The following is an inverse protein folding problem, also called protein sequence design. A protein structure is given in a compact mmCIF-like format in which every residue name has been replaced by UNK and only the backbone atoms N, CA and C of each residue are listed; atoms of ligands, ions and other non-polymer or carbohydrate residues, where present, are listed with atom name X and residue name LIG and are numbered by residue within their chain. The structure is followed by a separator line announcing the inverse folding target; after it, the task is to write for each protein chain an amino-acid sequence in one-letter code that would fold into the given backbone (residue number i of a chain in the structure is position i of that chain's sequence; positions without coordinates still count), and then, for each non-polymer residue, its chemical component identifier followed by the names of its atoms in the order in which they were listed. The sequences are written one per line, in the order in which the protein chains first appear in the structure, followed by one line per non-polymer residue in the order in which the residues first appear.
data_IF_255873910901
#
_entry.id   IF_255873910901
#
_cell.length_a   1.000
_cell.length_b   1.000
_cell.length_c   1.000
_cell.angle_alpha   90.00
_cell.angle_beta   90.00
_cell.angle_gamma   90.00
#
_symmetry.space_group_name_H-M   'P 1'
#
loop_
_entity.id
_entity.type
_entity.pdbx_description
1 polymer ?
#
# COMPACT_ATOMS: atom_id res chain seq x y z
N UNK A 1 -3.98 12.74 -14.91
CA UNK A 1 -4.12 11.82 -14.85
C UNK A 1 -2.83 11.66 -16.07
N UNK A 2 -1.62 10.52 -16.00
CA UNK A 2 -0.39 10.67 -16.76
C UNK A 2 0.50 9.46 -16.22
N UNK A 3 1.07 8.99 -17.21
CA UNK A 3 1.88 7.90 -17.16
C UNK A 3 2.95 8.73 -16.40
N UNK A 4 3.53 8.16 -15.67
CA UNK A 4 5.13 8.35 -14.78
C UNK A 4 5.92 8.75 -16.04
N UNK A 5 6.95 9.04 -15.38
CA UNK A 5 8.06 10.04 -16.75
C UNK A 5 8.92 8.39 -16.76
N UNK A 6 9.00 7.89 -15.86
CA UNK A 6 9.65 6.35 -16.13
C UNK A 6 8.86 5.09 -17.17
N UNK A 7 7.83 5.87 -17.74
CA UNK A 7 7.08 5.12 -18.59
C UNK A 7 7.24 5.41 -19.77
N UNK A 8 7.35 4.40 -20.67
CA UNK A 8 7.37 5.29 -22.57
C UNK A 8 6.56 4.44 -22.98
N UNK A 9 5.05 5.13 -23.65
CA UNK A 9 4.12 4.54 -24.50
C UNK A 9 4.59 4.74 -25.94
N UNK A 10 4.51 3.77 -26.79
CA UNK A 10 4.98 3.59 -28.47
C UNK A 10 3.38 2.68 -29.09
N UNK A 11 3.71 3.54 -30.30
CA UNK A 11 2.25 2.95 -31.10
C UNK A 11 3.33 2.64 -32.49
N UNK A 12 3.22 0.91 -32.38
CA UNK A 12 3.12 0.10 -33.85
C UNK A 12 1.94 0.43 -34.94
N UNK A 13 2.38 0.17 -35.99
CA UNK A 13 1.66 0.47 -37.55
C UNK A 13 0.50 -0.82 -37.23
N UNK A 14 0.29 -2.19 -36.20
CA UNK A 14 -0.61 -2.65 -36.04
C UNK A 14 -1.86 -2.52 -34.97
N UNK A 15 -1.96 -1.24 -34.87
CA UNK A 15 -2.61 -0.45 -33.66
C UNK A 15 -2.33 -1.54 -32.32
N UNK A 16 -1.00 -1.62 -32.16
CA UNK A 16 -0.74 -2.41 -30.77
C UNK A 16 -0.24 -1.05 -29.91
N UNK A 17 -1.27 -0.68 -28.74
CA UNK A 17 -0.05 0.35 -27.85
C UNK A 17 0.73 -0.34 -26.98
N UNK A 18 2.43 -0.30 -27.01
CA UNK A 18 2.96 -1.01 -26.14
C UNK A 18 3.29 -0.18 -25.17
N UNK A 19 3.24 -0.21 -23.66
CA UNK A 19 3.47 0.60 -22.40
C UNK A 19 4.73 -0.17 -21.77
N UNK A 20 6.03 0.42 -21.55
CA UNK A 20 7.31 -0.33 -20.80
C UNK A 20 7.47 0.60 -20.00
N UNK A 21 7.84 0.47 -18.94
CA UNK A 21 8.18 1.07 -17.76
C UNK A 21 9.33 0.22 -16.76
N UNK A 22 9.47 0.86 -15.80
CA UNK A 22 10.89 0.00 -14.68
C UNK A 22 10.00 -1.42 -13.92
N UNK A 23 8.72 -1.84 -14.17
CA UNK A 23 8.53 -2.95 -13.51
C UNK A 23 7.87 -3.65 -14.58
N UNK A 24 7.67 -3.46 -15.79
CA UNK A 24 7.56 -4.33 -16.74
C UNK A 24 6.64 -3.50 -18.20
N UNK A 25 6.26 -4.80 -18.73
CA UNK A 25 5.65 -4.09 -20.18
C UNK A 25 4.42 -5.02 -20.54
N UNK A 26 3.45 -3.92 -20.74
CA UNK A 26 2.50 -4.08 -21.02
C UNK A 26 1.82 -3.83 -22.98
N UNK A 27 1.00 -5.29 -23.61
CA UNK A 27 1.13 -4.54 -25.23
C UNK A 27 -0.53 -4.66 -25.29
N UNK A 28 -1.29 -3.91 -25.06
CA UNK A 28 -2.75 -3.48 -25.81
C UNK A 28 -2.65 -3.50 -26.97
N UNK A 29 -3.77 -4.68 -27.43
CA UNK A 29 -3.61 -5.16 -29.00
C UNK A 29 -5.10 -5.12 -29.67
N UNK A 30 -5.31 -4.63 -30.72
CA UNK A 30 -6.51 -4.63 -31.43
C UNK A 30 -7.42 -2.96 -30.19
N UNK A 31 -6.39 -2.21 -30.18
CA UNK A 31 -6.72 -1.28 -29.75
C UNK A 31 -8.05 -0.38 -30.51
N UNK A 32 -9.47 0.52 -30.39
CA UNK A 32 -9.77 1.27 -31.60
C UNK A 32 -8.90 2.37 -31.78
N UNK A 33 -9.17 3.07 -33.04
CA UNK A 33 -8.39 4.46 -33.09
C UNK A 33 -8.66 5.26 -31.62
N UNK A 34 -9.90 5.22 -31.93
CA UNK A 34 -10.70 6.65 -31.24
C UNK A 34 -10.00 6.81 -29.33
N UNK A 35 -10.00 4.97 -29.15
CA UNK A 35 -9.53 5.00 -27.92
C UNK A 35 -7.96 5.47 -27.46
N UNK A 36 -7.05 5.09 -28.59
CA UNK A 36 -5.43 5.51 -28.54
C UNK A 36 -5.41 6.83 -28.93
N UNK A 37 -6.24 7.65 -29.57
CA UNK A 37 -6.08 8.95 -29.86
C UNK A 37 -6.40 9.37 -28.08
N UNK A 38 -7.61 9.23 -27.31
CA UNK A 38 -7.59 9.30 -25.91
C UNK A 38 -6.56 8.84 -24.79
N UNK A 39 -6.07 7.65 -25.15
CA UNK A 39 -5.33 7.16 -24.42
C UNK A 39 -3.45 8.07 -24.25
N UNK A 40 -3.09 8.76 -25.78
CA UNK A 40 -2.24 9.17 -25.86
C UNK A 40 -2.15 10.53 -25.56
N UNK A 41 -3.17 11.01 -24.61
CA UNK A 41 -3.34 12.43 -23.54
C UNK A 41 -2.83 12.05 -22.31
N UNK A 42 -2.46 10.70 -22.03
CA UNK A 42 -1.73 10.77 -20.70
C UNK A 42 -0.51 10.64 -20.93
N UNK A 43 -0.05 10.81 -21.85
CA UNK A 43 1.61 11.09 -22.33
C UNK A 43 1.68 12.70 -21.71
N UNK A 44 3.29 12.48 -20.99
CA UNK A 44 3.26 14.20 -19.95
C UNK A 44 3.28 14.98 -20.55
N UNK A 45 2.48 15.97 -20.05
CA UNK A 45 2.03 16.69 -18.64
C UNK A 45 0.61 15.22 -18.31
N UNK A 46 -0.10 14.54 -18.97
CA UNK A 46 -1.16 14.41 -19.10
C UNK A 46 -2.10 14.90 -19.38
N UNK A 47 -3.37 14.20 -18.56
CA UNK A 47 -4.73 14.93 -19.14
C UNK A 47 -5.61 14.74 -17.55
N UNK A 48 -6.76 15.55 -17.84
CA UNK A 48 -7.93 15.47 -17.05
C UNK A 48 -8.65 14.46 -16.86
N UNK A 49 -9.36 13.93 -16.26
CA UNK A 49 -10.38 12.72 -16.29
C UNK A 49 -11.55 12.88 -17.30
N UNK A 50 -12.27 14.15 -16.73
CA UNK A 50 -13.48 14.88 -17.33
C UNK A 50 -12.90 15.12 -19.04
N UNK A 51 -11.99 15.42 -19.32
CA UNK A 51 -11.60 15.85 -20.51
C UNK A 51 -11.27 14.31 -21.34
N UNK A 52 -10.41 13.14 -20.97
CA UNK A 52 -10.12 12.31 -21.52
C UNK A 52 -11.82 11.50 -21.20
N UNK A 53 -12.75 11.39 -20.15
CA UNK A 53 -14.56 11.11 -20.62
C UNK A 53 -14.98 11.93 -21.90
N UNK A 54 -15.27 13.13 -21.84
CA UNK A 54 -15.66 13.68 -22.72
C UNK A 54 -14.94 13.45 -24.57
N UNK A 55 -14.06 13.31 -24.40
CA UNK A 55 -12.99 13.12 -25.48
C UNK A 55 -13.50 11.76 -26.15
N UNK A 56 -13.46 10.87 -25.21
CA UNK A 56 -14.52 9.72 -25.72
C UNK A 56 -15.87 9.41 -25.96
N UNK A 57 -16.70 10.63 -24.97
CA UNK A 57 -17.80 10.69 -25.57
C UNK A 57 -18.17 10.96 -27.14
N UNK A 58 -17.02 12.00 -27.48
CA UNK A 58 -16.75 12.68 -28.52
C UNK A 58 -16.52 11.98 -29.69
N UNK A 59 -16.25 11.21 -29.78
CA UNK A 59 -15.06 10.24 -30.66
C UNK A 59 -16.37 9.27 -31.42
N UNK A 60 -17.98 9.40 -31.15
CA UNK A 60 -19.05 8.98 -32.04
C UNK A 60 -19.28 9.93 -32.93
N UNK A 61 -19.38 8.91 -34.02
CA UNK A 61 -19.74 9.92 -35.32
C UNK A 61 -21.31 10.23 -35.60
N UNK A 62 -21.08 11.18 -35.70
CA UNK A 62 -22.82 11.96 -36.28
C UNK A 62 -22.77 11.63 -37.39
N UNK A 63 -23.98 10.80 -37.53
CA UNK A 63 -24.49 9.84 -38.85
C UNK A 63 -23.99 10.54 -39.85
N UNK A 64 -22.79 9.62 -40.52
CA UNK A 64 -22.10 9.40 -41.81
C UNK A 64 -22.50 8.40 -42.47
N UNK A 65 -22.73 8.51 -43.85
CA UNK A 65 -22.96 7.12 -44.71
C UNK A 65 -22.18 6.21 -44.39
N UNK A 66 -21.95 5.31 -44.12
CA UNK A 66 -20.66 4.32 -44.43
C UNK A 66 -20.25 4.05 -45.76
N UNK A 67 -19.10 3.99 -46.14
CA UNK A 67 -18.55 3.77 -46.84
C UNK A 67 -17.83 1.91 -46.91
N UNK A 68 -18.47 1.37 -47.28
CA UNK A 68 -18.58 -0.36 -46.95
C UNK A 68 -17.15 -1.20 -47.10
N UNK A 69 -16.12 -0.23 -46.49
CA UNK A 69 -14.75 -1.44 -46.73
C UNK A 69 -13.76 -1.05 -45.86
N UNK A 70 -13.73 -2.01 -45.18
CA UNK A 70 -12.74 -2.18 -43.28
C UNK A 70 -13.13 -1.80 -42.41
N UNK A 71 -14.79 -2.17 -42.00
CA UNK A 71 -15.17 -1.09 -40.72
C UNK A 71 -15.13 -2.68 -39.93
N UNK A 72 -14.23 -2.92 -39.02
CA UNK A 72 -13.91 -2.97 -37.80
C UNK A 72 -14.93 -2.01 -36.83
N UNK A 73 -16.34 -2.58 -36.58
CA UNK A 73 -16.85 -1.93 -36.33
C UNK A 73 -16.76 -0.56 -35.29
N UNK A 74 -16.94 0.64 -35.61
CA UNK A 74 -16.36 1.41 -34.25
C UNK A 74 -17.37 1.64 -33.49
N UNK A 75 -16.55 1.47 -32.07
CA UNK A 75 -17.42 1.15 -30.97
C UNK A 75 -18.01 2.29 -30.70
N UNK A 76 -19.51 2.21 -30.11
CA UNK A 76 -20.36 3.61 -29.97
C UNK A 76 -19.93 4.35 -28.74
N UNK A 77 -19.85 5.65 -28.26
CA UNK A 77 -19.89 6.43 -26.76
C UNK A 77 -19.56 5.71 -25.49
N UNK A 78 -20.66 4.73 -25.37
CA UNK A 78 -20.62 4.24 -23.52
C UNK A 78 -19.67 2.66 -24.10
N UNK A 79 -19.54 2.03 -25.33
CA UNK A 79 -18.66 0.97 -25.28
C UNK A 79 -17.50 1.38 -25.06
N UNK A 80 -16.69 2.92 -25.97
CA UNK A 80 -15.98 3.40 -26.06
C UNK A 80 -15.27 3.63 -24.50
N UNK A 81 -16.36 4.67 -23.73
CA UNK A 81 -15.83 4.84 -22.16
C UNK A 81 -16.11 3.89 -21.16
N UNK A 82 -16.11 2.60 -21.87
CA UNK A 82 -16.42 1.22 -20.64
C UNK A 82 -14.94 0.89 -20.73
N UNK A 83 -14.66 0.63 -22.57
CA UNK A 83 -13.27 0.04 -22.76
C UNK A 83 -11.96 0.95 -22.00
N UNK A 84 -12.20 2.68 -21.83
CA UNK A 84 -11.67 3.58 -21.74
C UNK A 84 -11.04 3.32 -20.08
N UNK A 85 -12.04 3.41 -19.50
CA UNK A 85 -12.00 3.09 -17.97
C UNK A 85 -11.69 1.33 -17.46
N UNK A 86 -11.60 0.49 -18.59
CA UNK A 86 -11.35 -0.54 -18.61
C UNK A 86 -9.61 -0.90 -18.42
N UNK A 87 -9.27 -0.13 -19.29
CA UNK A 87 -7.80 0.34 -20.19
C UNK A 87 -7.31 1.22 -18.63
N UNK A 88 -7.13 2.44 -18.16
CA UNK A 88 -7.17 2.93 -16.92
C UNK A 88 -6.99 2.20 -16.18
N UNK A 89 -7.84 1.33 -15.53
CA UNK A 89 -7.73 0.55 -14.03
C UNK A 89 -6.91 -0.45 -14.80
N UNK A 90 -6.49 -1.07 -16.03
CA UNK A 90 -5.35 -1.93 -16.04
C UNK A 90 -3.89 -1.41 -16.15
N UNK A 91 -3.81 -0.24 -16.47
CA UNK A 91 -3.14 1.12 -16.47
C UNK A 91 -2.53 1.07 -14.92
N UNK A 92 -3.31 1.53 -14.32
CA UNK A 92 -3.43 1.63 -12.81
C UNK A 92 -2.98 0.49 -12.08
N UNK A 93 -3.33 -0.73 -12.32
CA UNK A 93 -3.35 -1.96 -11.77
C UNK A 93 -1.34 -2.46 -12.04
N UNK A 94 -0.66 -2.16 -13.41
CA UNK A 94 0.68 -2.19 -13.48
C UNK A 94 1.09 -1.31 -13.21
N UNK A 95 0.68 -0.01 -12.36
CA UNK A 95 1.76 1.07 -12.25
C UNK A 95 2.27 1.63 -13.18
N UNK A 96 1.74 1.90 -14.12
CA UNK A 96 1.74 2.88 -15.94
C UNK A 96 1.00 3.80 -15.54
N UNK A 97 -0.15 4.21 -14.82
CA UNK A 97 -1.06 5.62 -14.16
C UNK A 97 -0.80 6.03 -12.85
N UNK A 98 -0.31 7.12 -12.67
CA UNK A 98 -0.86 8.50 -11.38
C UNK A 98 -1.52 9.08 -12.04
N UNK A 99 -2.17 9.11 -10.59
CA UNK A 99 -3.33 10.90 -10.33
C UNK A 99 -2.58 11.77 -9.82
N UNK A 100 -2.78 13.07 -10.46
CA UNK A 100 -2.17 14.20 -9.84
C UNK A 100 -3.03 15.42 -9.68
N UNK A 101 -3.60 16.28 -8.66
CA UNK A 101 -4.13 17.33 -8.56
C UNK A 101 -2.77 17.96 -8.58
N UNK A 102 -3.42 19.58 -9.58
CA UNK A 102 -2.57 20.54 -9.72
C UNK A 102 -3.42 21.70 -9.55
N UNK A 103 -2.71 22.92 -8.76
CA UNK A 103 -3.19 24.04 -8.17
C UNK A 103 -2.62 25.50 -9.12
N UNK A 104 -2.43 26.32 -9.70
CA UNK A 104 -2.48 27.50 -10.54
C UNK A 104 -1.08 26.45 -10.93
N UNK A 105 -0.94 25.78 -11.46
CA UNK A 105 0.44 25.44 -12.27
C UNK A 105 0.99 24.02 -10.86
N UNK A 106 1.20 24.28 -9.76
CA UNK A 106 1.60 23.65 -8.90
C UNK A 106 1.11 22.60 -8.27
N UNK A 107 1.49 21.18 -8.32
CA UNK A 107 1.29 19.68 -7.89
C UNK A 107 0.84 19.81 -6.30
N UNK A 108 -0.18 19.93 -6.18
CA UNK A 108 -0.71 19.80 -4.78
C UNK A 108 -0.23 18.52 -4.14
N UNK A 109 -0.85 17.10 -5.03
CA UNK A 109 -0.56 15.55 -4.35
C UNK A 109 -0.89 14.99 -5.61
N UNK A 110 0.01 13.49 -5.58
CA UNK A 110 0.40 12.83 -6.76
C UNK A 110 -0.45 11.43 -5.76
N UNK A 111 -0.99 10.62 -6.67
CA UNK A 111 -1.35 9.41 -6.35
C UNK A 111 -1.05 8.26 -7.16
N UNK A 112 -0.07 7.37 -6.61
CA UNK A 112 0.46 6.13 -7.25
C UNK A 112 0.19 4.70 -6.67
N UNK A 113 -0.78 4.24 -7.59
CA UNK A 113 -0.77 2.89 -7.16
C UNK A 113 0.41 2.06 -6.81
N UNK A 114 -0.46 1.20 -5.72
CA UNK A 114 1.42 0.55 -5.72
C UNK A 114 1.00 -1.44 -6.29
N UNK A 115 0.07 -1.49 -6.76
CA UNK A 115 -0.22 -2.93 -7.36
C UNK A 115 -1.23 -3.30 -8.09
N UNK A 116 -1.54 -4.40 -8.32
CA UNK A 116 -2.82 -5.04 -9.12
C UNK A 116 -4.23 -4.70 -8.36
N UNK A 117 -4.24 -4.81 -7.63
CA UNK A 117 -5.25 -4.78 -6.68
C UNK A 117 -5.90 -3.27 -6.78
N UNK A 118 -4.79 -2.20 -6.63
CA UNK A 118 -5.78 -1.11 -6.91
C UNK A 118 -6.82 -1.11 -7.77
N UNK A 119 -8.17 -0.28 -7.51
CA UNK A 119 -8.98 -0.01 -7.92
C UNK A 119 -9.81 1.22 -8.12
N UNK A 120 -9.83 2.09 -9.72
CA UNK A 120 -9.92 3.30 -10.10
C UNK A 120 -11.91 2.89 -9.99
N UNK A 121 -12.02 3.03 -8.23
CA UNK A 121 -13.49 2.97 -8.39
C UNK A 121 -14.24 4.12 -8.93
N UNK A 122 -15.31 4.23 -9.66
CA UNK A 122 -16.29 4.94 -10.16
C UNK A 122 -16.99 5.58 -8.98
N UNK A 123 -17.77 5.05 -7.96
CA UNK A 123 -18.72 4.95 -7.03
C UNK A 123 -18.26 4.98 -5.54
N UNK A 124 -16.79 6.30 -5.81
CA UNK A 124 -16.68 6.89 -4.18
C UNK A 124 -17.64 8.45 -4.52
N UNK A 125 -18.75 8.35 -4.38
CA UNK A 125 -20.05 9.10 -4.19
C UNK A 125 -19.87 9.47 -2.70
N UNK A 126 -18.69 10.97 -2.89
CA UNK A 126 -18.58 11.91 -1.80
C UNK A 126 -19.91 12.49 -1.89
N UNK A 127 -20.58 11.52 -0.87
CA UNK A 127 -22.20 11.94 -0.39
C UNK A 127 -22.25 12.18 1.25
N UNK A 128 -22.08 13.59 1.79
CA UNK A 128 -21.91 13.32 3.25
C UNK A 128 -20.53 13.86 3.41
N UNK A 129 -20.67 13.62 5.60
CA UNK A 129 -19.49 13.81 5.78
C UNK A 129 -18.07 12.90 5.54
N UNK A 130 -16.97 12.97 5.55
CA UNK A 130 -16.00 11.97 5.41
C UNK A 130 -15.12 12.58 6.37
N UNK A 131 -14.08 11.71 6.60
CA UNK A 131 -13.07 11.52 7.77
C UNK A 131 -11.93 10.50 7.30
N UNK A 132 -11.07 11.55 7.57
CA UNK A 132 -9.35 10.28 7.34
C UNK A 132 -9.56 9.25 7.82
N UNK A 133 -9.22 8.18 7.26
CA UNK A 133 -8.77 6.59 7.87
C UNK A 133 -8.53 6.93 9.04
N UNK A 134 -8.81 5.48 9.91
CA UNK A 134 -7.29 5.93 11.27
C UNK A 134 -6.56 5.13 11.18
N UNK A 135 -6.61 4.62 9.75
CA UNK A 135 -5.22 3.95 9.75
C UNK A 135 -4.21 4.25 8.77
N UNK A 136 -4.70 5.37 8.63
CA UNK A 136 -3.57 6.49 7.53
C UNK A 136 -3.21 6.62 8.22
N UNK A 137 -1.31 7.33 7.84
CA UNK A 137 -0.36 7.95 8.01
C UNK A 137 0.48 8.72 7.27
N UNK A 138 0.85 10.08 7.34
CA UNK A 138 2.08 10.72 7.17
C UNK A 138 2.98 10.37 7.51
N UNK A 139 4.43 10.07 6.52
CA UNK A 139 5.73 9.83 7.17
C UNK A 139 6.55 10.67 6.05
N UNK A 140 7.46 10.77 6.23
CA UNK A 140 9.17 11.26 4.95
C UNK A 140 9.12 9.66 4.42
N UNK A 141 9.57 10.01 3.32
CA UNK A 141 10.57 8.75 2.51
C UNK A 141 11.44 9.70 1.80
N UNK A 142 12.71 9.68 1.77
CA UNK A 142 13.76 10.73 1.49
C UNK A 142 13.53 11.96 1.60
N UNK A 143 13.06 12.81 0.35
CA UNK A 143 12.55 14.17 0.58
C UNK A 143 11.09 14.43 0.43
N UNK A 144 10.48 13.68 0.23
CA UNK A 144 8.86 13.03 -0.25
C UNK A 144 8.18 13.33 1.19
N UNK A 145 7.01 13.65 1.43
CA UNK A 145 5.96 13.45 2.28
C UNK A 145 4.56 12.57 1.68
N UNK A 146 5.15 11.22 2.11
CA UNK A 146 3.79 10.59 2.01
C UNK A 146 2.54 10.26 2.96
N UNK A 147 1.53 9.80 2.20
CA UNK A 147 0.32 9.78 3.16
C UNK A 147 0.33 8.41 2.63
N UNK A 148 0.10 7.14 3.17
CA UNK A 148 -0.15 5.79 3.08
C UNK A 148 -1.28 5.60 3.90
N UNK A 149 -2.15 3.86 3.70
CA UNK A 149 -2.84 2.67 4.82
C UNK A 149 -2.52 1.74 4.71
N UNK A 150 -2.49 1.18 5.36
CA UNK A 150 -2.11 -0.35 5.33
C UNK A 150 -3.35 -0.93 4.81
N UNK A 151 -4.37 -0.43 4.17
CA UNK A 151 -5.70 -0.54 3.87
C UNK A 151 -6.07 -0.52 2.40
N UNK A 152 -4.66 0.53 2.39
CA UNK A 152 -4.79 1.14 0.27
C UNK A 152 -4.05 0.23 -0.14
N UNK A 153 -4.24 0.73 -1.92
CA UNK A 153 -3.39 -0.12 -2.49
C UNK A 153 -3.03 0.85 -3.67
N UNK A 154 -2.36 2.09 -2.74
CA UNK A 154 -2.28 3.15 -3.28
C UNK A 154 -1.26 4.16 -2.31
N UNK A 155 -0.21 5.06 -2.69
CA UNK A 155 0.32 6.10 -1.67
C UNK A 155 -0.43 7.30 -2.24
N UNK A 156 0.09 8.55 -1.35
CA UNK A 156 -0.38 9.58 -2.00
C UNK A 156 1.17 10.46 -1.56
N UNK A 157 1.98 11.02 -2.41
CA UNK A 157 2.87 11.79 -1.81
C UNK A 157 2.18 13.15 -2.51
N UNK A 158 2.23 14.28 -1.60
CA UNK A 158 2.02 15.57 -0.69
C UNK A 158 3.02 16.47 -1.20
N UNK A 159 2.60 17.22 -2.07
CA UNK A 159 3.85 18.37 -2.76
C UNK A 159 3.27 19.82 -2.08
N UNK A 160 2.73 19.84 -1.66
CA UNK A 160 2.70 21.29 -0.83
C UNK A 160 1.26 21.12 -0.01
N UNK A 161 2.03 21.81 1.67
CA UNK A 161 1.43 22.27 2.25
C UNK A 161 -0.29 22.40 2.78
N UNK A 162 -0.72 23.06 1.73
CA UNK A 162 -2.00 22.73 1.32
C UNK A 162 -2.67 21.49 1.11
N UNK A 163 -2.10 20.95 1.22
CA UNK A 163 -2.56 19.24 0.63
C UNK A 163 -2.62 18.62 1.94
N UNK A 164 -1.72 18.96 2.77
CA UNK A 164 -1.39 18.28 4.00
C UNK A 164 -2.83 19.26 4.98
N UNK A 165 -2.62 20.43 4.69
CA UNK A 165 -4.01 20.58 5.63
C UNK A 165 -5.05 20.35 5.48
N UNK A 166 -5.49 20.30 3.89
CA UNK A 166 -7.13 19.35 3.72
C UNK A 166 -6.97 17.88 4.32
N UNK A 167 -5.83 17.69 4.21
CA UNK A 167 -5.86 16.06 5.21
C UNK A 167 -5.73 16.10 6.32
N UNK A 168 -5.32 17.37 6.94
CA UNK A 168 -5.56 17.56 8.32
C UNK A 168 -6.87 17.96 8.77
N UNK A 169 -7.85 18.86 8.08
CA UNK A 169 -9.02 19.30 7.87
C UNK A 169 -10.51 18.20 8.22
N UNK A 170 -9.86 16.96 7.66
CA UNK A 170 -10.80 15.27 7.38
C UNK A 170 -10.30 14.99 8.56
N UNK A 171 -9.25 15.14 9.69
CA UNK A 171 -8.70 14.48 11.11
C UNK A 171 -10.52 14.52 11.47
N UNK A 172 -11.49 15.28 11.43
CA UNK A 172 -12.71 14.78 12.06
C UNK A 172 -13.88 14.72 11.01
N UNK A 173 -15.09 14.40 10.85
CA UNK A 173 -16.48 14.37 10.01
C UNK A 173 -16.26 15.51 9.57
N UNK A 174 -16.44 15.63 8.30
CA UNK A 174 -16.29 17.23 7.40
C UNK A 174 -16.82 16.39 5.99
N UNK A 175 -17.46 17.79 6.21
CA UNK A 175 -18.13 17.91 4.35
C UNK A 175 -17.43 18.32 3.48
N UNK A 176 -16.78 18.18 2.62
CA UNK A 176 -16.16 18.30 1.53
C UNK A 176 -16.06 19.99 0.81
N UNK A 177 -17.42 20.58 1.13
CA UNK A 177 -17.59 21.44 0.75
C UNK A 177 -17.27 22.68 1.74
N UNK A 178 -16.99 22.28 2.97
CA UNK A 178 -16.93 22.90 4.03
C UNK A 178 -15.32 23.46 3.99
N UNK A 179 -13.93 22.78 3.72
CA UNK A 179 -12.90 22.56 3.47
C UNK A 179 -12.59 23.85 3.53
N UNK A 180 -12.91 24.75 1.93
CA UNK A 180 -12.16 25.87 1.84
C UNK A 180 -12.12 26.98 2.45
N UNK A 181 -13.45 27.04 3.52
CA UNK A 181 -13.53 28.09 4.79
C UNK A 181 -12.32 27.75 5.86
N UNK A 182 -11.75 25.95 5.80
CA UNK A 182 -10.41 25.78 6.57
C UNK A 182 -9.23 25.96 6.16
N UNK A 183 -8.95 25.73 4.87
CA UNK A 183 -7.93 25.77 3.72
C UNK A 183 -7.64 26.97 3.04
N UNK A 184 -7.58 28.19 3.57
CA UNK A 184 -7.28 29.35 2.33
C UNK A 184 -6.41 29.04 1.33
N UNK A 185 -6.81 29.73 0.07
CA UNK A 185 -5.89 29.64 -0.92
C UNK A 185 -5.99 28.22 -1.88
N UNK A 186 -7.18 27.36 -1.94
CA UNK A 186 -7.54 26.57 -2.58
C UNK A 186 -9.03 26.73 -3.14
N UNK A 187 -8.68 26.82 -4.61
CA UNK A 187 -10.24 27.11 -5.08
C UNK A 187 -11.43 25.36 -4.57
N UNK A 188 -12.56 25.65 -4.68
CA UNK A 188 -13.53 24.75 -4.05
C UNK A 188 -13.29 23.80 -5.14
N UNK A 189 -13.25 23.85 -6.59
CA UNK A 189 -12.46 22.56 -7.90
C UNK A 189 -11.71 21.52 -6.86
N UNK A 190 -10.55 22.43 -6.98
CA UNK A 190 -9.43 22.19 -6.27
C UNK A 190 -9.55 21.05 -5.07
N UNK A 191 -10.26 21.37 -4.27
CA UNK A 191 -10.59 20.54 -2.97
C UNK A 191 -11.26 19.68 -3.15
N UNK A 192 -12.23 19.63 -4.16
CA UNK A 192 -13.38 18.26 -4.85
C UNK A 192 -12.04 17.32 -5.04
N UNK A 193 -11.43 17.80 -5.88
CA UNK A 193 -10.83 16.96 -6.70
C UNK A 193 -9.81 16.68 -5.56
N UNK A 194 -9.04 17.34 -4.85
CA UNK A 194 -7.89 16.56 -3.87
C UNK A 194 -8.86 15.51 -3.14
N UNK A 195 -9.77 15.82 -2.47
CA UNK A 195 -10.98 14.86 -1.67
C UNK A 195 -11.13 13.94 -3.07
N UNK A 196 -11.22 13.90 -3.62
CA UNK A 196 -11.48 12.90 -5.03
C UNK A 196 -10.57 11.71 -4.62
N UNK A 197 -9.45 12.82 -5.17
CA UNK A 197 -7.62 11.44 -5.17
C UNK A 197 -7.72 11.03 -3.90
N UNK A 198 -7.72 11.53 -2.80
CA UNK A 198 -7.59 11.01 -1.30
C UNK A 198 -9.12 9.58 -1.39
N UNK A 199 -9.67 9.97 -1.58
CA UNK A 199 -11.06 8.45 -1.78
C UNK A 199 -10.53 7.63 -2.93
N UNK A 200 -9.77 7.43 -3.93
CA UNK A 200 -9.22 7.01 -5.15
C UNK A 200 -8.07 6.11 -4.22
N UNK A 201 -7.07 6.83 -3.34
CA UNK A 201 -6.54 6.10 -2.64
C UNK A 201 -6.40 5.47 -1.21
N UNK A 202 -8.05 5.56 -0.85
CA UNK A 202 -8.56 4.34 0.21
C UNK A 202 -8.37 5.55 1.70
N UNK A 203 -8.06 6.81 1.23
CA UNK A 203 -7.62 7.00 2.40
C UNK A 203 -8.92 7.96 3.34
N UNK A 204 -9.92 7.92 2.38
CA UNK A 204 -11.36 8.33 3.21
C UNK A 204 -12.11 7.49 3.69
N UNK A 205 -13.03 7.94 4.82
CA UNK A 205 -14.08 6.69 5.37
C UNK A 205 -15.14 7.76 5.27
N UNK A 206 -16.27 6.90 4.14
CA UNK A 206 -17.87 7.80 5.06
C UNK A 206 -18.35 7.94 6.15
N UNK A 207 -18.52 8.94 6.56
CA UNK A 207 -19.37 8.67 7.79
C UNK A 207 -21.10 8.69 8.13
N UNK A 208 -21.32 7.52 8.67
CA UNK A 208 -22.69 7.14 8.80
C UNK A 208 -23.72 8.38 9.58
N UNK A 209 -24.82 8.23 9.32
CA UNK A 209 -25.84 9.16 9.90
C UNK A 209 -26.06 8.98 11.30
N UNK A 210 -25.60 8.48 11.77
CA UNK A 210 -25.27 8.51 13.75
C UNK A 210 -23.51 9.01 14.03
N UNK A 211 -23.31 9.45 12.96
CA UNK A 211 -21.61 10.34 12.67
C UNK A 211 -20.99 9.20 13.35
N UNK A 212 -20.85 8.23 13.37
CA UNK A 212 -19.61 6.85 13.38
C UNK A 212 -18.99 6.89 11.90
N UNK A 213 -17.42 6.74 11.77
CA UNK A 213 -17.13 6.11 10.85
C UNK A 213 -17.02 4.97 9.91
N UNK A 214 -17.48 4.31 9.19
CA UNK A 214 -17.61 2.98 8.68
C UNK A 214 -16.63 2.22 9.24
N UNK A 215 -15.52 2.73 9.53
CA UNK A 215 -14.28 1.65 9.74
C UNK A 215 -14.30 1.48 11.06
N UNK A 216 -15.39 2.27 12.16
CA UNK A 216 -15.34 1.87 13.31
C UNK A 216 -16.72 1.06 13.64
N UNK A 217 -17.74 0.78 12.52
CA UNK A 217 -18.45 0.19 13.01
C UNK A 217 -18.41 -1.48 12.11
N UNK A 218 -17.28 -1.52 11.52
CA UNK A 218 -16.76 -2.54 10.73
C UNK A 218 -16.38 -3.57 11.70
N UNK A 219 -16.98 -4.37 11.99
CA UNK A 219 -16.23 -5.51 13.16
C UNK A 219 -14.95 -6.03 12.65
N UNK A 220 -14.69 -6.12 11.54
CA UNK A 220 -13.10 -6.61 11.22
C UNK A 220 -12.55 -5.71 11.22
N UNK A 221 -12.76 -4.47 10.90
CA UNK A 221 -11.63 -3.26 11.20
C UNK A 221 -11.71 -2.83 12.68
N UNK A 222 -12.64 -2.61 13.34
CA UNK A 222 -12.73 -1.86 14.65
C UNK A 222 -11.95 -3.13 15.63
N UNK A 223 -11.32 -4.05 15.34
CA UNK A 223 -10.57 -5.07 16.33
C UNK A 223 -8.99 -4.91 16.11
N UNK A 224 -8.63 -3.86 15.14
CA UNK A 224 -7.24 -3.67 14.35
C UNK A 224 -6.87 -2.34 15.41
N UNK A 225 -5.85 -2.74 16.25
CA UNK A 225 -4.88 -1.10 16.23
C UNK A 225 -3.81 -0.78 15.10
N UNK A 226 -4.17 0.57 15.30
CA UNK A 226 -3.09 1.21 14.14
C UNK A 226 -1.67 0.21 13.44
N UNK A 227 -0.45 0.11 14.90
CA UNK A 227 0.45 -0.36 14.65
C UNK A 227 0.22 -1.50 14.29
N UNK A 228 -0.67 -2.39 14.82
CA UNK A 228 -0.84 -4.42 14.45
C UNK A 228 -1.01 -4.19 12.98
N UNK A 229 -2.33 -3.18 12.80
CA UNK A 229 -2.44 -3.61 10.76
C UNK A 229 -1.40 -3.23 10.06
N UNK A 230 -0.69 -2.11 10.50
CA UNK A 230 0.31 -1.39 10.09
C UNK A 230 1.61 -2.45 9.48
N UNK A 231 1.79 -3.32 10.60
CA UNK A 231 3.08 -4.34 10.76
C UNK A 231 2.76 -5.95 10.16
N UNK A 232 1.25 -6.13 10.29
CA UNK A 232 0.52 -7.26 9.13
C UNK A 232 0.89 -6.89 8.14
N UNK A 233 0.38 -5.43 7.73
CA UNK A 233 0.41 -5.09 5.95
C UNK A 233 1.92 -5.04 5.69
N UNK A 234 3.14 -4.55 6.23
CA UNK A 234 4.51 -4.05 5.87
C UNK A 234 4.74 -5.85 5.81
N UNK A 235 4.46 -6.63 6.43
CA UNK A 235 5.32 -7.73 6.66
C UNK A 235 4.78 -9.37 5.78
N UNK A 236 3.51 -8.67 4.88
CA UNK A 236 3.31 -9.24 3.69
C UNK A 236 3.13 -9.23 2.55
N UNK A 237 3.16 -9.35 1.25
CA UNK A 237 3.06 -9.26 0.17
C UNK A 237 2.38 -8.47 -0.40
N UNK A 238 1.72 -7.45 -1.38
CA UNK A 238 0.35 -7.53 -1.97
C UNK A 238 0.21 -5.87 -1.57
N UNK A 239 0.22 -5.20 -0.57
CA UNK A 239 -0.53 -4.09 -0.17
C UNK A 239 0.99 -2.97 -0.30
N UNK A 240 1.87 -3.28 -0.63
CA UNK A 240 2.65 -2.18 -0.69
C UNK A 240 4.32 -2.77 -1.60
N UNK A 241 4.62 -2.19 -2.84
CA UNK A 241 5.67 -2.22 -3.41
C UNK A 241 7.10 -2.38 -2.89
N UNK A 242 7.48 -1.82 -1.19
CA UNK A 242 8.29 -1.92 -0.95
C UNK A 242 9.13 -3.32 -1.27
N UNK A 243 10.43 -3.38 -1.02
CA UNK A 243 11.30 -5.20 -0.89
C UNK A 243 10.76 -5.49 -0.19
N UNK A 244 10.95 -6.96 -0.24
CA UNK A 244 10.18 -8.03 0.62
C UNK A 244 11.60 -8.84 0.60
N UNK A 245 11.61 -9.54 1.71
CA UNK A 245 12.51 -10.73 2.08
C UNK A 245 14.45 -10.62 2.00
N UNK A 246 14.91 -10.94 1.64
CA UNK A 246 16.69 -11.07 1.30
C UNK A 246 16.81 -9.75 0.60
N UNK A 247 17.11 -8.23 1.34
CA UNK A 247 17.13 -7.50 0.20
C UNK A 247 18.49 -6.75 0.26
N UNK A 248 19.09 -7.35 1.36
CA UNK A 248 20.87 -7.15 1.37
C UNK A 248 20.91 -5.49 1.64
N UNK A 249 20.07 -5.05 2.30
CA UNK A 249 20.22 -3.10 2.01
C UNK A 249 21.59 -2.49 2.40
N UNK A 250 22.27 -3.53 3.33
CA UNK A 250 23.35 -2.97 3.77
C UNK A 250 24.45 -3.27 3.75
N UNK A 251 24.60 -4.60 2.71
CA UNK A 251 25.69 -5.55 2.46
C UNK A 251 26.48 -4.96 1.80
N UNK A 252 28.01 -4.76 2.34
CA UNK A 252 29.08 -3.56 1.61
C UNK A 252 28.69 -2.16 2.17
N UNK A 253 27.89 -1.62 2.72
CA UNK A 253 27.98 -0.54 3.55
C UNK A 253 28.18 -0.46 5.01
N UNK A 254 27.52 -1.53 5.58
CA UNK A 254 27.95 -1.31 6.98
C UNK A 254 28.52 -2.61 8.00
N UNK A 255 28.77 -2.86 8.61
CA UNK A 255 29.40 -4.18 9.15
C UNK A 255 28.61 -4.88 9.41
N UNK A 256 28.56 -6.22 9.83
CA UNK A 256 27.83 -7.24 9.99
C UNK A 256 28.05 -6.84 12.08
N UNK A 257 26.77 -6.58 12.66
CA UNK A 257 27.09 -6.98 13.50
C UNK A 257 27.65 -7.67 14.43
N UNK A 258 28.58 -8.32 15.72
CA UNK A 258 28.92 -9.49 15.88
C UNK A 258 27.63 -10.87 16.34
N UNK A 259 27.97 -12.00 15.77
CA UNK A 259 26.99 -13.00 16.15
C UNK A 259 26.71 -13.08 17.36
N UNK A 260 27.34 -13.06 18.84
CA UNK A 260 26.93 -13.23 19.85
C UNK A 260 27.46 -11.71 20.34
N UNK A 261 26.30 -11.30 21.39
CA UNK A 261 26.97 -10.08 22.29
C UNK A 261 27.97 -9.85 22.77
N UNK A 262 29.09 -8.63 22.78
CA UNK A 262 30.08 -8.68 22.89
C UNK A 262 30.01 -8.41 24.82
N UNK A 263 30.38 -9.26 25.47
CA UNK A 263 29.98 -9.45 27.00
C UNK A 263 30.92 -7.89 27.76
N UNK A 264 29.92 -7.45 27.85
CA UNK A 264 30.23 -5.72 29.09
C UNK A 264 30.80 -6.22 30.58
N UNK A 265 30.41 -7.70 30.80
CA UNK A 265 31.02 -7.42 32.23
C UNK A 265 32.31 -8.60 32.46
N UNK A 266 32.56 -7.55 33.91
CA UNK A 266 33.85 -7.98 34.74
C UNK A 266 34.53 -9.36 35.09
N UNK A 267 32.86 -10.21 35.83
CA UNK A 267 32.71 -11.63 35.95
C UNK A 267 32.25 -12.21 35.38
N UNK A 268 32.73 -13.12 35.16
CA UNK A 268 32.32 -14.82 34.34
C UNK A 268 32.21 -15.74 35.35
N UNK A 269 31.06 -16.36 35.13
CA UNK A 269 30.26 -17.46 36.09
C UNK A 269 29.93 -18.65 35.40
N UNK A 270 31.16 -19.74 35.47
CA UNK A 270 31.17 -20.61 34.95
C UNK A 270 29.98 -21.38 35.05
N UNK A 271 29.02 -21.58 34.15
CA UNK A 271 28.02 -22.26 34.20
C UNK A 271 27.54 -24.20 33.89
N UNK A 272 27.08 -24.83 34.66
CA UNK A 272 26.81 -26.65 34.64
C UNK A 272 26.97 -26.69 33.17
N UNK A 273 27.66 -27.75 32.61
CA UNK A 273 27.33 -28.22 31.22
C UNK A 273 26.61 -29.68 31.14
N UNK A 274 25.02 -29.72 30.66
CA UNK A 274 24.20 -30.71 30.80
C UNK A 274 25.18 -31.81 29.99
N UNK A 275 24.56 -32.86 30.90
CA UNK A 275 24.89 -34.42 29.46
C UNK A 275 23.94 -34.63 28.68
N UNK A 276 23.98 -34.09 27.45
CA UNK A 276 23.07 -34.28 26.72
C UNK A 276 23.19 -35.62 26.24
N UNK A 277 24.02 -36.60 25.37
CA UNK A 277 24.27 -37.61 25.81
C UNK A 277 23.06 -38.68 26.73
N UNK A 278 23.22 -38.62 27.92
CA UNK A 278 22.33 -39.14 29.22
C UNK A 278 20.78 -38.57 28.73
N UNK A 279 20.83 -37.18 28.27
CA UNK A 279 19.57 -36.71 28.46
C UNK A 279 18.64 -36.99 27.16
N UNK A 280 19.58 -37.26 25.71
CA UNK A 280 18.71 -37.77 24.90
C UNK A 280 17.90 -39.79 25.35
N UNK A 281 18.20 -40.60 25.77
CA UNK A 281 18.12 -41.14 26.39
C UNK A 281 16.90 -41.63 27.36
N UNK A 282 17.16 -40.68 29.06
CA UNK A 282 16.46 -40.58 29.71
C UNK A 282 14.96 -39.33 29.76
N UNK A 283 15.25 -38.34 28.89
CA UNK A 283 14.23 -36.79 28.93
C UNK A 283 13.30 -37.53 28.31
N UNK A 284 11.40 -37.22 28.64
CA UNK A 284 10.29 -37.33 28.51
C UNK A 284 10.27 -36.86 26.97
N UNK A 285 10.07 -38.40 26.55
CA UNK A 285 9.26 -38.16 24.84
C UNK A 285 8.39 -36.48 24.77
N UNK A 286 8.84 -35.81 23.48
CA UNK A 286 8.20 -34.68 23.15
C UNK A 286 7.19 -34.89 23.39
N UNK A 287 5.85 -35.95 22.68
CA UNK A 287 4.58 -35.92 23.08
C UNK A 287 3.80 -35.64 24.53
N UNK A 288 4.97 -36.38 25.24
CA UNK A 288 4.61 -36.28 26.85
C UNK A 288 4.81 -34.58 27.75
N UNK A 289 6.55 -34.31 27.21
CA UNK A 289 6.28 -32.57 27.17
C UNK A 289 5.11 -32.26 26.75
N UNK A 290 4.82 -31.96 26.12
CA UNK A 290 3.89 -31.21 25.03
C UNK A 290 2.22 -31.39 25.90
N UNK A 291 1.85 -32.12 25.91
CA UNK A 291 0.79 -32.69 26.69
C UNK A 291 0.25 -32.26 28.03
N UNK A 292 2.00 -32.28 28.91
CA UNK A 292 1.96 -32.14 30.12
C UNK A 292 2.16 -30.45 30.25
N UNK A 293 2.42 -29.91 29.04
CA UNK A 293 2.87 -28.32 29.48
C UNK A 293 2.13 -27.78 30.49
N UNK A 294 2.02 -27.43 30.52
CA UNK A 294 1.13 -25.88 32.16
C UNK A 294 2.04 -24.52 32.28
N UNK A 295 1.95 -23.58 32.44
CA UNK A 295 2.06 -22.39 32.52
C UNK A 295 1.65 -22.24 34.58
N UNK A 296 2.56 -22.40 35.15
CA UNK A 296 3.45 -22.65 36.58
C UNK A 296 3.57 -21.12 36.88
N UNK A 297 2.92 -20.51 37.13
CA UNK A 297 3.17 -18.80 38.01
C UNK A 297 3.22 -18.55 39.50
N UNK A 298 2.76 -19.64 40.12
CA UNK A 298 2.81 -19.66 41.40
C UNK A 298 3.95 -20.39 41.85
N UNK A 299 5.26 -19.74 42.59
CA UNK A 299 6.75 -20.35 42.91
C UNK A 299 6.17 -21.51 44.39
N UNK A 300 6.54 -22.66 44.27
CA UNK A 300 6.80 -22.95 45.74
C UNK A 300 6.94 -22.06 46.95
N UNK A 301 6.36 -22.56 47.85
CA UNK A 301 6.51 -21.75 49.33
C UNK A 301 8.01 -21.38 49.67
N UNK A 302 8.47 -20.54 50.74
CA UNK A 302 9.86 -20.19 50.76
C UNK A 302 10.45 -21.00 51.23
N UNK A 303 10.18 -22.70 51.36
CA UNK A 303 10.61 -23.92 52.19
C UNK A 303 11.27 -23.96 51.00
N UNK A 304 10.71 -24.26 49.22
CA UNK A 304 12.00 -24.89 48.56
C UNK A 304 12.78 -23.95 48.13
N UNK A 305 14.17 -24.40 47.56
CA UNK A 305 15.26 -23.79 47.82
C UNK A 305 15.33 -23.06 46.28
N UNK A 306 15.51 -21.85 46.10
CA UNK A 306 15.54 -21.03 44.92
C UNK A 306 16.08 -21.82 43.53
N UNK A 307 16.15 -21.80 42.30
CA UNK A 307 16.30 -22.21 41.35
C UNK A 307 17.99 -22.15 41.38
N UNK A 308 18.29 -23.24 41.01
CA UNK A 308 19.88 -23.27 41.19
C UNK A 308 20.17 -22.94 40.34
N UNK A 309 21.40 -22.01 40.06
CA UNK A 309 22.66 -21.96 39.19
C UNK A 309 22.81 -23.24 37.72
N UNK A 310 22.74 -24.55 38.33
CA UNK A 310 22.56 -25.57 37.47
C UNK A 310 21.28 -25.73 37.06
N UNK A 311 20.24 -26.06 37.74
CA UNK A 311 18.73 -25.32 36.85
C UNK A 311 18.68 -24.60 35.70
N UNK A 312 19.22 -23.65 35.74
CA UNK A 312 18.99 -22.68 35.31
C UNK A 312 19.80 -22.53 33.74
N UNK A 313 21.40 -23.37 33.74
CA UNK A 313 21.73 -23.73 32.93
C UNK A 313 21.33 -25.17 32.02
N UNK A 314 20.68 -25.69 32.75
CA UNK A 314 19.93 -27.00 31.92
C UNK A 314 19.17 -26.58 31.04
N UNK A 315 18.67 -25.87 31.37
CA UNK A 315 17.40 -25.28 30.57
C UNK A 315 17.38 -24.39 29.32
N UNK A 316 18.63 -23.39 29.50
CA UNK A 316 19.31 -22.77 28.90
C UNK A 316 20.05 -23.21 27.57
N UNK A 317 21.03 -24.38 28.28
CA UNK A 317 21.58 -25.13 27.50
C UNK A 317 21.02 -25.64 26.46
N UNK A 318 19.82 -26.49 26.69
CA UNK A 318 19.13 -27.34 26.34
C UNK A 318 18.17 -26.08 25.43
N UNK A 319 17.56 -25.31 25.47
CA UNK A 319 17.20 -24.24 24.77
C UNK A 319 17.71 -22.85 23.83
N UNK A 320 18.67 -22.79 24.38
CA UNK A 320 19.61 -21.64 23.45
C UNK A 320 21.00 -22.19 23.03
N UNK A 321 21.37 -23.39 22.59
CA UNK A 321 22.46 -24.32 21.75
C UNK A 321 22.74 -23.49 20.60
N UNK A 322 23.79 -23.00 20.22
CA UNK A 322 23.52 -22.82 18.94
C UNK A 322 24.20 -23.57 18.13
N UNK A 323 23.12 -23.69 17.33
CA UNK A 323 22.88 -24.96 16.18
C UNK A 323 24.53 -25.23 15.62
N UNK A 324 25.28 -26.26 15.25
CA UNK A 324 26.34 -26.35 14.37
C UNK A 324 25.62 -26.39 13.60
N UNK A 325 26.27 -24.77 12.39
CA UNK A 325 25.93 -24.59 10.87
C UNK A 325 27.27 -26.39 10.40
N UNK A 326 26.80 -27.24 10.07
CA UNK A 326 27.13 -28.18 9.52
C UNK A 326 27.76 -27.36 8.09
N UNK A 327 29.19 -26.69 7.92
CA UNK A 327 29.93 -26.13 7.01
C UNK A 327 29.32 -26.68 5.62
#
# INVERSE_FOLDING_TARGET
MSFPESVVASLTADRVLTIQGPYGRMALRAVPAPLIAVLRRLTHPGEELGRLVEAARLTSPPGSPALPELSRAVPDGPALLAQLFHTLQHLAGQGFLTLRVVAGGTPLATLVPMGPSFVLSRDHRIEGPLILSRFAYIHREAQETLLESPLAFARVTLHDGRAAAVTHALMVPTLPTSIPDRVPGLSPETVTQLVCLLGYAGMLSPVGPDGKPHEDENPRLATWEFHDLLFHARSREGRHDAPSGNTYRFLGRLPCPPAVKTVAGVEQIELHRPDLPGLEQHDPPVATAMERRRSIRERAAPTWPPVSTTTIRSVTGSGASPGSRRT
#
